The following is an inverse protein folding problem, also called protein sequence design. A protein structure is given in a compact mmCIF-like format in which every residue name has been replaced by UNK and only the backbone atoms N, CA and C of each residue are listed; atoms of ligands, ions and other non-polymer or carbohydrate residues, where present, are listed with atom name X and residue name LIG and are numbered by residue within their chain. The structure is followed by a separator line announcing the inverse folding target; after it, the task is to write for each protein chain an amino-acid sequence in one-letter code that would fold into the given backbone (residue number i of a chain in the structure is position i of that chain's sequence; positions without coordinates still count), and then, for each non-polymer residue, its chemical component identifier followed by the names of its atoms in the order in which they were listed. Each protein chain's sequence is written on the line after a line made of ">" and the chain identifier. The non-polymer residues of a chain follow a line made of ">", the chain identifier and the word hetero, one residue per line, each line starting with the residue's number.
data_IF_167387905030
#
_entry.id   IF_167387905030
#
_cell.length_a   1.000
_cell.length_b   1.000
_cell.length_c   1.000
_cell.angle_alpha   90.00
_cell.angle_beta   90.00
_cell.angle_gamma   90.00
#
_symmetry.space_group_name_H-M   'P 1'
#
loop_
_entity.id
_entity.type
_entity.pdbx_description
1 polymer ?
#
# COMPACT_ATOMS: atom_id res chain seq x y z
N UNK A 1 5.91 -2.85 14.15
CA UNK A 1 4.95 -3.17 13.66
C UNK A 1 5.41 -4.43 12.40
N UNK A 2 4.61 -5.14 12.46
CA UNK A 2 4.49 -6.36 11.48
C UNK A 2 3.72 -6.13 10.31
N UNK A 3 3.56 -5.88 9.03
CA UNK A 3 2.88 -5.66 7.95
C UNK A 3 1.38 -6.18 8.32
N UNK A 4 1.39 -7.43 8.91
CA UNK A 4 0.19 -8.25 9.28
C UNK A 4 -0.80 -7.73 10.06
N UNK A 5 0.09 -7.06 10.93
CA UNK A 5 -0.72 -6.56 12.40
C UNK A 5 -1.56 -5.54 12.15
N UNK A 6 -1.52 -4.97 10.92
CA UNK A 6 -2.28 -3.36 10.82
C UNK A 6 -3.70 -3.61 10.78
N UNK A 7 -4.44 -2.71 11.56
CA UNK A 7 -6.19 -3.28 11.55
C UNK A 7 -6.78 -3.61 10.03
N UNK A 8 -7.94 -4.35 10.33
CA UNK A 8 -8.24 -4.10 8.81
C UNK A 8 -9.29 -2.56 9.28
N UNK A 9 -9.43 -2.35 7.85
CA UNK A 9 -10.41 -1.50 7.49
C UNK A 9 -9.47 -0.02 7.59
N UNK A 10 -8.15 -0.26 8.06
CA UNK A 10 -7.34 1.03 8.26
C UNK A 10 -6.88 1.63 6.33
N UNK A 11 -6.18 2.76 6.43
CA UNK A 11 -5.71 3.14 5.03
C UNK A 11 -4.30 3.06 5.21
N UNK A 12 -3.76 2.24 3.85
CA UNK A 12 -2.21 2.22 3.48
C UNK A 12 -2.40 3.04 2.42
N UNK A 13 -0.79 3.95 2.53
CA UNK A 13 -0.12 4.84 1.32
C UNK A 13 1.13 3.47 0.78
N UNK A 14 0.71 3.49 -0.42
CA UNK A 14 1.29 3.04 -1.46
C UNK A 14 2.03 3.35 -2.60
N UNK A 15 3.49 3.57 -2.71
CA UNK A 15 4.28 4.55 -3.22
C UNK A 15 5.19 3.47 -4.20
N UNK A 16 4.70 3.67 -5.39
CA UNK A 16 5.35 3.10 -6.82
C UNK A 16 6.11 3.77 -7.61
N UNK A 17 7.87 3.33 -7.53
CA UNK A 17 8.53 4.41 -8.05
C UNK A 17 8.81 3.50 -9.81
N UNK A 18 8.94 4.10 -10.44
CA UNK A 18 8.65 3.70 -12.12
C UNK A 18 9.34 4.33 -12.78
N UNK A 19 10.59 4.45 -13.35
CA UNK A 19 11.06 5.21 -14.27
C UNK A 19 10.98 6.27 -14.05
N UNK A 20 11.49 6.92 -12.68
CA UNK A 20 11.87 8.44 -12.33
C UNK A 20 10.61 9.19 -12.18
N UNK A 21 9.31 8.02 -11.99
CA UNK A 21 8.22 8.64 -11.40
C UNK A 21 7.54 8.12 -10.06
N UNK A 22 6.92 8.69 -8.92
CA UNK A 22 6.71 8.08 -7.79
C UNK A 22 4.59 8.68 -7.77
N UNK A 23 4.50 7.39 -8.00
CA UNK A 23 2.50 6.92 -8.08
C UNK A 23 2.71 7.37 -6.51
N UNK A 24 1.53 7.87 -5.95
CA UNK A 24 0.70 7.61 -4.73
C UNK A 24 -0.37 6.94 -4.58
N UNK A 25 -0.74 5.54 -4.42
CA UNK A 25 -1.76 5.15 -4.26
C UNK A 25 -2.33 5.21 -2.85
N UNK A 26 -3.39 5.08 -2.60
CA UNK A 26 -4.35 4.98 -1.09
C UNK A 26 -5.15 3.97 -0.74
N UNK A 27 -5.12 2.62 -0.40
CA UNK A 27 -6.24 1.65 -0.31
C UNK A 27 -6.35 1.28 1.13
N UNK A 28 -7.38 0.84 1.31
CA UNK A 28 -7.83 -0.05 2.74
C UNK A 28 -7.76 -1.35 2.88
N UNK A 29 -7.00 -1.75 4.24
CA UNK A 29 -6.61 -2.93 4.55
C UNK A 29 -8.16 -3.79 4.24
N UNK A 30 -7.91 -5.19 3.56
CA UNK A 30 -9.36 -6.11 3.04
C UNK A 30 -9.14 -6.97 4.40
N UNK A 31 -8.04 -7.84 4.33
CA UNK A 31 -7.35 -8.87 5.11
C UNK A 31 -5.96 -8.82 5.05
N UNK A 32 -5.73 -9.49 6.27
CA UNK A 32 -4.15 -9.63 6.80
C UNK A 32 -3.75 -11.14 7.17
N UNK A 33 -2.86 -11.32 6.66
CA UNK A 33 -2.26 -13.08 7.22
C UNK A 33 -0.39 -12.83 7.45
N UNK A 34 -0.08 -13.22 7.80
CA UNK A 34 1.16 -13.87 7.69
C UNK A 34 1.76 -13.24 6.65
N UNK A 35 3.14 -11.98 7.04
CA UNK A 35 3.71 -11.25 6.16
C UNK A 35 2.84 -11.10 4.48
N UNK A 36 1.35 -10.86 4.88
CA UNK A 36 0.56 -10.60 4.11
C UNK A 36 -0.19 -9.24 3.84
N UNK A 37 -0.27 -8.59 3.44
CA UNK A 37 -2.00 -7.67 3.20
C UNK A 37 -2.51 -8.14 1.91
N UNK A 38 -4.11 -7.40 2.17
CA UNK A 38 -4.79 -7.71 1.14
C UNK A 38 -5.51 -6.17 1.33
N UNK A 39 -5.84 -5.60 0.18
CA UNK A 39 -5.88 -4.11 0.24
C UNK A 39 -7.06 -3.79 -1.03
N UNK A 40 -7.97 -3.24 -0.88
CA UNK A 40 -8.96 -3.10 -1.82
C UNK A 40 -7.93 -2.31 -3.28
N UNK A 41 -8.44 -2.76 -4.47
CA UNK A 41 -8.21 -2.24 -5.32
C UNK A 41 -8.20 -0.82 -5.64
N UNK A 42 -7.57 -0.02 -6.15
CA UNK A 42 -7.52 1.24 -6.03
C UNK A 42 -7.96 1.43 -7.57
N UNK A 43 -8.62 2.38 -8.24
CA UNK A 43 -8.95 3.10 -9.39
C UNK A 43 -8.34 4.35 -9.50
N UNK A 44 -7.25 4.44 -10.76
CA UNK A 44 -6.89 5.69 -10.98
C UNK A 44 -7.54 6.58 -11.89
N UNK A 45 -8.18 7.71 -12.04
CA UNK A 45 -9.00 8.06 -13.28
C UNK A 45 -10.16 7.07 -13.83
N UNK A 46 -10.59 6.18 -12.52
CA UNK A 46 -11.89 5.00 -13.02
C UNK A 46 -11.15 3.87 -13.81
N UNK A 47 -9.67 3.95 -13.40
CA UNK A 47 -9.12 2.27 -14.24
C UNK A 47 -8.51 1.60 -12.95
N UNK A 48 -8.60 0.98 -12.99
CA UNK A 48 -7.49 -0.26 -11.34
C UNK A 48 -6.01 0.18 -12.35
N UNK A 49 -4.93 0.33 -11.03
CA UNK A 49 -4.02 0.68 -11.71
C UNK A 49 -3.48 -0.84 -11.95
N UNK A 50 -1.98 -0.56 -12.69
CA UNK A 50 -1.65 -1.66 -13.35
C UNK A 50 0.28 -1.87 -12.53
N UNK A 51 0.27 -2.84 -11.82
CA UNK A 51 1.65 -2.89 -11.29
C UNK A 51 2.49 -3.34 -12.12
N UNK A 52 3.73 -2.98 -12.23
CA UNK A 52 4.49 -4.16 -13.09
C UNK A 52 5.83 -4.56 -12.74
N UNK A 53 6.46 -5.45 -13.09
CA UNK A 53 7.43 -6.50 -12.64
C UNK A 53 8.77 -5.75 -11.82
N UNK A 54 8.98 -4.82 -12.45
CA UNK A 54 10.03 -4.24 -12.06
C UNK A 54 9.91 -2.56 -11.05
N UNK A 55 8.56 -2.40 -10.84
CA UNK A 55 8.19 -1.30 -9.78
C UNK A 55 8.66 -1.37 -8.52
N UNK A 56 9.40 -0.44 -7.73
CA UNK A 56 9.76 -0.95 -6.54
C UNK A 56 8.43 -0.28 -5.74
N UNK A 57 8.27 -0.61 -4.70
CA UNK A 57 7.20 -1.10 -3.94
C UNK A 57 7.07 -0.25 -2.61
N UNK A 58 6.40 0.81 -2.15
CA UNK A 58 6.74 1.27 -0.12
C UNK A 58 5.37 1.12 -0.05
N UNK A 59 5.23 0.01 0.97
CA UNK A 59 4.02 0.76 1.64
C UNK A 59 3.97 1.18 2.79
N UNK A 60 3.56 2.11 2.99
CA UNK A 60 3.22 3.34 4.31
C UNK A 60 2.44 3.06 5.36
N UNK A 61 2.30 3.23 6.56
CA UNK A 61 1.05 2.93 7.12
C UNK A 61 1.44 3.99 8.63
N UNK A 62 0.00 5.31 8.39
CA UNK A 62 0.67 6.12 9.92
C UNK A 62 -1.27 6.08 10.70
N UNK A 63 -0.37 6.22 12.07
CA UNK A 63 -1.14 5.92 12.86
C UNK A 63 -1.04 7.34 14.15
N UNK A 64 -1.86 7.90 14.46
CA UNK A 64 -1.33 9.21 15.07
C UNK A 64 -0.56 10.09 14.44
N UNK A 65 0.82 9.78 15.42
CA UNK A 65 2.27 10.18 15.35
C UNK A 65 3.52 9.62 14.85
N UNK A 66 2.54 8.34 14.32
CA UNK A 66 3.61 7.19 13.82
C UNK A 66 3.69 6.64 12.49
N UNK A 67 4.40 6.27 12.03
CA UNK A 67 4.62 5.90 10.77
C UNK A 67 5.71 4.27 10.60
N UNK A 68 5.00 3.72 10.16
CA UNK A 68 5.73 2.15 9.63
C UNK A 68 5.87 2.42 8.13
N UNK A 69 7.01 1.50 7.54
CA UNK A 69 7.26 1.96 6.26
C UNK A 69 7.94 0.14 5.69
N UNK A 70 7.19 -0.19 4.62
CA UNK A 70 7.93 -0.87 4.10
C UNK A 70 8.35 -1.59 2.76
N UNK A 71 9.46 -2.30 1.95
CA UNK A 71 9.58 -2.09 1.12
C UNK A 71 10.18 -3.34 1.02
#
# INVERSE_FOLDING_TARGET
>A
MLLENIPLGRTLEIYIDREGYRYRLVSKVEEAKSNQVCVSLIASNGRAFQFHAEDDICIVYRDADRLWEWT
#
